data_IF_154219740765
#
_entry.id   IF_154219740765
#
_cell.length_a   1.000
_cell.length_b   1.000
_cell.length_c   1.000
_cell.angle_alpha   90.00
_cell.angle_beta   90.00
_cell.angle_gamma   90.00
#
_symmetry.space_group_name_H-M   'P 1'
#
loop_
_entity.id
_entity.type
_entity.pdbx_description
1 polymer ?
#
# COMPACT_ATOMS: atom_id res chain seq x y z
N UNK A 1 29.90 38.08 -28.25
CA UNK A 1 30.49 36.73 -28.24
C UNK A 1 29.59 36.33 -26.78
N UNK A 2 30.30 36.62 -25.38
CA UNK A 2 29.29 36.38 -24.13
C UNK A 2 28.11 35.86 -24.20
N UNK A 3 27.38 36.90 -25.05
CA UNK A 3 25.51 36.68 -24.28
C UNK A 3 25.32 35.40 -25.49
N UNK A 4 26.05 35.02 -26.24
CA UNK A 4 26.00 33.55 -27.00
C UNK A 4 26.11 32.57 -26.46
N UNK A 5 27.72 32.41 -25.69
CA UNK A 5 27.77 31.71 -24.85
C UNK A 5 27.18 31.00 -23.42
N UNK A 6 26.82 32.53 -23.08
CA UNK A 6 25.34 32.10 -21.95
C UNK A 6 24.68 32.03 -22.29
N UNK A 7 23.53 32.11 -23.22
CA UNK A 7 22.69 31.77 -24.02
C UNK A 7 22.72 29.52 -24.20
N UNK A 8 23.98 29.72 -25.02
CA UNK A 8 24.23 27.75 -24.91
C UNK A 8 24.39 27.46 -24.14
N UNK A 9 24.84 27.77 -22.72
CA UNK A 9 25.20 27.07 -21.64
C UNK A 9 23.76 26.94 -20.94
N UNK A 10 22.81 27.86 -20.72
CA UNK A 10 21.55 27.51 -20.14
C UNK A 10 20.63 26.77 -20.98
N UNK A 11 20.54 26.82 -22.36
CA UNK A 11 20.18 25.81 -23.13
C UNK A 11 20.62 24.31 -23.05
N UNK A 12 21.44 24.15 -22.83
CA UNK A 12 22.45 22.89 -22.78
C UNK A 12 22.22 22.11 -21.15
N UNK A 13 21.94 23.11 -19.96
CA UNK A 13 21.59 22.60 -18.74
C UNK A 13 20.33 22.79 -18.54
N UNK A 14 19.25 23.36 -19.13
CA UNK A 14 18.28 23.14 -19.37
C UNK A 14 17.56 21.73 -20.38
N UNK A 15 18.85 21.34 -21.26
CA UNK A 15 18.33 20.01 -22.11
C UNK A 15 18.64 18.98 -20.99
N UNK A 16 19.80 19.07 -20.25
CA UNK A 16 20.11 18.26 -19.54
C UNK A 16 19.14 17.60 -18.14
N UNK A 17 18.63 18.95 -17.46
CA UNK A 17 17.47 18.97 -16.85
C UNK A 17 16.30 17.99 -16.73
N UNK A 18 16.00 18.51 -18.30
CA UNK A 18 14.68 17.43 -18.84
C UNK A 18 14.98 16.13 -18.94
N UNK A 19 16.78 15.92 -19.91
CA UNK A 19 16.84 14.54 -19.71
C UNK A 19 17.14 13.89 -18.19
N UNK A 20 17.45 14.62 -17.52
CA UNK A 20 17.71 13.82 -16.51
C UNK A 20 16.45 13.31 -15.38
N UNK A 21 15.17 14.54 -15.86
CA UNK A 21 13.74 14.12 -15.35
C UNK A 21 12.79 13.14 -16.01
N UNK A 22 13.05 13.16 -17.16
CA UNK A 22 12.42 11.76 -18.33
C UNK A 22 13.19 10.53 -17.85
N UNK A 23 14.25 10.82 -17.46
CA UNK A 23 14.72 9.10 -17.13
C UNK A 23 14.23 8.92 -15.36
N UNK A 24 14.30 9.75 -14.79
CA UNK A 24 13.67 9.77 -13.59
C UNK A 24 12.20 9.15 -13.81
N UNK A 25 11.20 9.29 -14.13
CA UNK A 25 10.51 9.13 -14.40
C UNK A 25 9.82 7.97 -15.38
N UNK A 26 10.64 7.77 -16.46
CA UNK A 26 10.41 6.57 -16.99
C UNK A 26 11.16 5.26 -16.27
N UNK A 27 12.26 5.80 -15.05
CA UNK A 27 13.01 4.66 -14.17
C UNK A 27 12.06 4.31 -12.80
N UNK A 28 10.91 5.52 -12.49
CA UNK A 28 10.12 5.65 -11.58
C UNK A 28 8.77 4.00 -11.98
N UNK A 29 8.49 4.05 -13.46
CA UNK A 29 7.58 3.41 -13.91
C UNK A 29 8.17 1.89 -14.07
N UNK A 30 9.04 1.94 -13.80
CA UNK A 30 10.02 0.36 -13.69
C UNK A 30 10.57 0.10 -12.69
N UNK A 31 10.00 1.10 -11.95
CA UNK A 31 10.53 0.02 -10.28
C UNK A 31 9.60 -1.07 -9.97
N UNK A 32 8.36 -1.49 -10.52
CA UNK A 32 7.71 -2.89 -10.32
C UNK A 32 8.58 -3.78 -10.79
N UNK A 33 9.50 -4.12 -11.68
CA UNK A 33 10.35 -5.28 -12.54
C UNK A 33 11.64 -4.96 -11.88
N UNK A 34 11.98 -4.42 -11.22
CA UNK A 34 13.76 -4.16 -10.60
C UNK A 34 13.41 -5.43 -9.37
N UNK A 35 14.87 -5.80 -9.18
CA UNK A 35 15.25 -6.87 -8.33
C UNK A 35 14.63 -6.20 -6.27
N UNK A 36 14.02 -7.26 -5.62
CA UNK A 36 13.97 -6.63 -4.70
C UNK A 36 12.31 -5.88 -4.47
N UNK A 37 11.32 -5.95 -5.51
CA UNK A 37 10.28 -5.47 -5.56
C UNK A 37 9.63 -6.49 -5.02
N UNK A 38 8.96 -6.43 -3.52
CA UNK A 38 8.60 -7.35 -2.87
C UNK A 38 6.73 -7.83 -3.39
N UNK A 39 6.22 -7.08 -4.49
CA UNK A 39 5.51 -6.83 -4.42
C UNK A 39 4.84 -7.16 -5.89
N UNK A 40 3.85 -8.43 -6.79
CA UNK A 40 3.62 -8.57 -8.11
C UNK A 40 3.55 -6.97 -8.77
N UNK A 41 4.53 -7.45 -9.84
CA UNK A 41 3.99 -6.00 -11.05
C UNK A 41 2.82 -5.81 -11.46
N UNK A 42 2.08 -6.79 -11.76
CA UNK A 42 0.54 -6.78 -12.06
C UNK A 42 -0.31 -5.95 -11.08
N UNK A 43 0.02 -5.76 -9.76
CA UNK A 43 -0.83 -5.55 -8.99
C UNK A 43 -0.56 -3.94 -8.76
N UNK A 44 0.47 -3.13 -9.30
CA UNK A 44 0.91 -2.16 -9.22
C UNK A 44 0.32 -1.21 -10.12
N UNK A 45 -0.11 -0.31 -9.77
CA UNK A 45 -0.94 1.10 -10.46
C UNK A 45 -0.32 2.15 -10.41
N UNK A 46 -0.01 3.11 -11.29
CA UNK A 46 0.91 4.01 -11.25
C UNK A 46 0.01 5.17 -11.22
N UNK A 47 0.45 6.46 -10.21
CA UNK A 47 -0.49 7.57 -10.00
C UNK A 47 0.87 8.72 -10.38
N UNK A 48 2.16 8.64 -9.54
CA UNK A 48 2.81 9.65 -9.93
C UNK A 48 2.86 10.56 -9.06
N UNK A 49 1.65 11.47 -9.34
CA UNK A 49 1.56 12.62 -7.38
C UNK A 49 0.38 12.12 -7.05
N UNK A 50 0.05 12.05 -5.93
CA UNK A 50 0.66 12.73 -5.19
C UNK A 50 1.51 12.10 -4.40
N UNK A 51 1.53 10.75 -5.01
CA UNK A 51 2.51 9.67 -4.34
C UNK A 51 2.50 8.70 -5.62
N UNK A 52 3.20 7.48 -5.71
CA UNK A 52 3.55 7.17 -6.96
C UNK A 52 2.93 6.10 -7.51
N UNK A 53 2.53 5.04 -6.64
CA UNK A 53 2.11 3.98 -6.95
C UNK A 53 0.61 3.75 -5.55
N UNK A 54 -0.24 3.04 -6.15
CA UNK A 54 -1.12 2.16 -5.12
C UNK A 54 -1.32 0.61 -6.14
N UNK A 55 -0.53 -0.25 -4.77
CA UNK A 55 -0.95 -1.84 -4.70
C UNK A 55 -1.51 -2.25 -4.61
N UNK A 56 -2.91 -3.35 -5.28
CA UNK A 56 -3.36 -4.25 -4.85
C UNK A 56 -3.00 -5.34 -4.36
N UNK A 57 -2.05 -5.78 -3.57
CA UNK A 57 -1.60 -6.81 -3.54
C UNK A 57 -2.45 -8.12 -3.27
N UNK A 58 -2.37 -8.90 -3.93
CA UNK A 58 -2.69 -10.25 -4.37
C UNK A 58 -4.43 -10.23 -5.29
N UNK A 59 -4.42 -9.12 -5.88
CA UNK A 59 -5.46 -9.10 -6.71
C UNK A 59 -5.27 -9.97 -7.94
N UNK A 60 -4.19 -10.38 -8.53
CA UNK A 60 -4.01 -11.00 -9.86
C UNK A 60 -4.21 -12.18 -9.43
N UNK A 61 -3.59 -12.52 -8.21
CA UNK A 61 -4.30 -13.90 -7.43
C UNK A 61 -6.10 -14.37 -7.86
N UNK A 62 -6.58 -13.28 -7.27
CA UNK A 62 -7.58 -12.92 -6.97
C UNK A 62 -8.51 -13.52 -8.94
N UNK A 63 -8.20 -12.35 -9.88
CA UNK A 63 -8.37 -12.66 -10.90
C UNK A 63 -8.06 -14.06 -11.59
N UNK A 64 -7.08 -14.88 -11.39
CA UNK A 64 -6.89 -15.73 -11.53
C UNK A 64 -7.95 -17.40 -11.00
N UNK A 65 -8.38 -17.07 -10.11
CA UNK A 65 -9.28 -17.41 -9.01
C UNK A 65 -8.38 -18.43 -8.15
N UNK A 66 -7.66 -18.08 -7.68
CA UNK A 66 -6.89 -18.98 -6.56
C UNK A 66 -6.81 -17.88 -5.81
N UNK A 67 -6.94 -16.48 -5.12
CA UNK A 67 -6.43 -15.81 -4.20
C UNK A 67 -7.66 -15.94 -3.40
N UNK A 68 -7.85 -15.61 -2.12
CA UNK A 68 -8.81 -15.18 -0.97
C UNK A 68 -8.84 -14.03 -0.97
N UNK A 69 -10.13 -13.58 -1.11
CA UNK A 69 -10.93 -12.37 -1.23
C UNK A 69 -10.91 -11.26 0.26
N UNK A 70 -10.50 -12.03 0.71
CA UNK A 70 -10.19 -11.10 2.22
C UNK A 70 -8.57 -10.69 2.77
N UNK A 71 -7.65 -11.28 2.15
CA UNK A 71 -6.34 -11.40 1.50
C UNK A 71 -5.50 -10.09 0.61
N UNK A 72 -7.08 -9.27 0.21
CA UNK A 72 -6.23 -8.44 -0.50
C UNK A 72 -5.81 -6.72 0.46
N UNK A 73 -4.14 -6.68 -0.29
CA UNK A 73 -4.23 -5.80 0.54
C UNK A 73 -4.25 -4.16 -0.40
N UNK A 74 -4.65 -3.14 0.13
CA UNK A 74 -4.25 -1.92 -0.63
C UNK A 74 -2.62 -1.13 -0.09
N UNK A 75 -2.00 -0.72 -1.03
CA UNK A 75 -0.95 -0.46 -0.54
C UNK A 75 -0.63 0.76 -1.09
N UNK A 76 -0.47 2.06 -0.40
CA UNK A 76 0.00 3.26 -0.99
C UNK A 76 1.24 3.43 -1.07
N UNK A 77 1.90 3.56 -1.99
CA UNK A 77 3.78 3.78 -2.12
C UNK A 77 4.10 4.67 -2.77
N UNK A 78 5.42 5.02 -2.07
CA UNK A 78 5.91 6.61 -2.77
C UNK A 78 7.38 5.96 -2.87
N UNK A 79 8.37 6.52 -4.35
CA UNK A 79 9.50 6.14 -4.35
C UNK A 79 10.56 6.73 -4.13
N UNK A 80 11.63 6.74 -3.27
CA UNK A 80 12.72 7.32 -2.88
C UNK A 80 13.83 7.07 -3.65
N UNK A 81 14.55 7.76 -4.64
CA UNK A 81 15.80 7.45 -5.20
C UNK A 81 16.78 8.34 -4.38
N UNK A 82 18.13 7.00 -3.55
CA UNK A 82 19.39 7.58 -3.38
C UNK A 82 19.40 8.05 -1.49
N UNK A 83 20.43 7.56 -1.05
CA UNK A 83 20.13 7.57 0.53
C UNK A 83 19.90 8.69 0.91
N UNK A 84 19.27 9.50 1.01
CA UNK A 84 19.13 11.16 0.92
C UNK A 84 17.44 11.52 1.10
N UNK A 85 16.85 10.56 0.13
CA UNK A 85 15.30 10.75 -0.29
C UNK A 85 14.45 10.76 1.47
N UNK A 86 13.85 12.23 0.84
CA UNK A 86 12.86 12.03 1.88
C UNK A 86 11.39 12.15 1.96
N UNK A 87 10.63 11.77 2.40
CA UNK A 87 8.72 12.11 1.59
C UNK A 87 8.52 13.87 2.12
N UNK A 88 7.78 14.26 1.05
CA UNK A 88 7.61 15.90 1.11
C UNK A 88 6.21 15.79 2.24
N UNK A 89 6.31 17.28 2.36
CA UNK A 89 5.29 17.63 3.07
C UNK A 89 3.30 16.78 3.19
N UNK A 90 3.58 16.91 1.72
CA UNK A 90 2.06 16.41 1.66
C UNK A 90 2.01 14.80 1.71
N UNK A 91 3.08 13.91 0.93
CA UNK A 91 3.38 12.19 1.19
C UNK A 91 3.52 12.25 2.70
N UNK A 92 4.32 12.91 3.56
CA UNK A 92 3.91 12.96 5.02
C UNK A 92 2.42 12.90 5.88
N UNK A 93 1.54 14.13 5.00
CA UNK A 93 0.28 14.20 5.32
C UNK A 93 -0.53 13.00 5.08
N UNK A 94 -0.43 12.58 3.98
CA UNK A 94 -0.89 11.27 3.50
C UNK A 94 -0.54 9.92 4.10
N UNK A 95 0.76 9.88 4.68
CA UNK A 95 0.95 8.85 5.28
C UNK A 95 0.35 8.35 6.44
N UNK A 96 0.17 10.20 7.22
CA UNK A 96 -0.71 10.10 8.41
C UNK A 96 -2.23 10.18 8.63
N UNK A 97 -2.44 9.78 7.20
CA UNK A 97 -4.05 9.76 7.28
C UNK A 97 -4.09 8.53 7.14
N UNK A 98 -3.25 7.75 6.09
CA UNK A 98 -3.24 5.95 6.51
C UNK A 98 -3.45 5.74 8.01
N UNK A 99 -2.38 6.17 8.35
CA UNK A 99 -2.10 5.70 9.67
C UNK A 99 -3.35 6.09 10.91
N UNK A 100 -4.26 7.17 10.68
CA UNK A 100 -5.48 7.14 11.23
C UNK A 100 -6.74 6.68 11.37
N UNK A 101 -6.55 6.18 9.95
CA UNK A 101 -7.65 5.03 9.32
C UNK A 101 -8.31 6.01 8.70
N UNK A 102 -7.93 7.39 7.80
CA UNK A 102 -8.92 7.90 7.03
C UNK A 102 -8.64 7.92 5.93
N UNK A 103 -8.68 6.59 5.30
CA UNK A 103 -9.05 5.60 3.89
C UNK A 103 -10.10 5.43 3.74
N UNK A 104 -10.74 5.27 2.82
CA UNK A 104 -12.28 5.10 2.88
C UNK A 104 -12.68 4.20 1.15
N UNK A 105 -13.42 3.43 1.44
CA UNK A 105 -14.02 2.96 -0.29
C UNK A 105 -15.14 3.24 -0.65
N UNK A 106 -15.57 4.04 -1.63
CA UNK A 106 -16.91 4.93 -2.17
C UNK A 106 -17.03 4.57 -3.16
N UNK A 107 -18.48 4.63 -3.60
CA UNK A 107 -18.86 4.27 -5.19
C UNK A 107 -19.63 5.70 -5.83
N UNK A 108 -18.97 5.97 -6.43
CA UNK A 108 -19.84 6.84 -7.23
C UNK A 108 -20.84 6.54 -8.42
N UNK A 109 -22.25 6.83 -8.87
CA UNK A 109 -22.77 6.12 -9.92
C UNK A 109 -23.61 7.76 -9.77
N UNK A 110 -23.25 7.91 -11.42
CA UNK A 110 -23.75 8.68 -12.39
C UNK A 110 -25.41 8.17 -13.04
N UNK A 111 -25.77 8.85 -12.94
CA UNK A 111 -26.93 8.74 -14.07
C UNK A 111 -27.09 9.28 -15.36
N UNK A 112 -28.19 9.17 -16.17
CA UNK A 112 -28.11 9.11 -17.35
C UNK A 112 -27.85 11.01 -17.59
N UNK A 113 -29.09 11.43 -16.74
CA UNK A 113 -29.00 13.25 -16.44
C UNK A 113 -27.46 14.03 -15.75
N UNK A 114 -26.51 12.64 -15.51
CA UNK A 114 -25.28 13.26 -14.71
C UNK A 114 -25.19 13.53 -13.54
N UNK A 115 -26.41 13.45 -12.67
CA UNK A 115 -26.58 13.35 -11.28
C UNK A 115 -25.56 11.89 -10.52
N UNK A 116 -25.13 12.60 -10.08
CA UNK A 116 -23.81 11.80 -9.06
C UNK A 116 -24.55 11.45 -7.48
N UNK A 117 -24.49 10.05 -7.33
CA UNK A 117 -24.55 9.59 -6.52
C UNK A 117 -24.03 8.69 -5.45
N UNK A 118 -23.18 9.25 -4.58
CA UNK A 118 -22.61 8.67 -3.82
C UNK A 118 -22.78 7.70 -2.82
N UNK A 119 -21.70 6.71 -2.98
CA UNK A 119 -22.22 5.51 -1.88
C UNK A 119 -20.73 4.99 -1.02
N UNK A 120 -20.80 5.14 0.20
CA UNK A 120 -19.43 4.78 1.02
C UNK A 120 -20.22 3.12 1.42
N UNK A 121 -18.74 2.24 1.02
CA UNK A 121 -18.27 1.21 1.51
C UNK A 121 -18.25 0.87 3.24
N UNK A 122 -19.30 0.15 4.20
CA UNK A 122 -19.30 0.37 5.46
C UNK A 122 -20.10 -1.31 5.88
N UNK A 123 -19.08 -2.10 6.64
CA UNK A 123 -19.26 -3.14 7.25
C UNK A 123 -20.18 -4.02 6.07
N UNK A 124 -19.52 -4.11 5.08
CA UNK A 124 -19.73 -5.29 4.25
C UNK A 124 -21.44 -4.66 3.31
N UNK A 125 -21.71 -3.34 2.61
CA UNK A 125 -22.86 -2.71 2.03
C UNK A 125 -22.41 -1.56 1.67
N UNK A 126 -23.07 -1.01 0.97
CA UNK A 126 -22.95 0.16 0.18
C UNK A 126 -24.60 0.89 0.67
N UNK A 127 -23.33 2.11 1.49
CA UNK A 127 -24.78 3.38 2.41
C UNK A 127 -24.59 4.22 1.77
N UNK A 128 -25.86 4.98 1.46
CA UNK A 128 -25.86 6.90 1.28
C UNK A 128 -24.56 7.34 2.36
N UNK A 129 -24.01 8.69 2.01
CA UNK A 129 -23.30 9.29 2.46
C UNK A 129 -24.27 9.83 3.43
N UNK A 130 -24.16 10.41 5.15
CA UNK A 130 -24.70 10.95 5.94
C UNK A 130 -24.60 12.34 5.24
N UNK A 131 -25.40 13.10 4.85
CA UNK A 131 -25.57 14.80 4.41
C UNK A 131 -25.33 14.97 5.89
N UNK A 132 -24.39 15.63 6.19
CA UNK A 132 -23.58 16.29 7.27
C UNK A 132 -25.08 17.83 7.52
N UNK A 133 -26.11 17.98 8.37
CA UNK A 133 -26.85 18.50 8.34
C UNK A 133 -26.34 20.35 8.00
N UNK A 134 -27.05 20.74 6.94
CA UNK A 134 -26.50 22.35 6.66
C UNK A 134 -26.51 23.30 7.53
N UNK A 135 -25.18 23.48 8.15
CA UNK A 135 -25.00 24.55 9.22
C UNK A 135 -25.63 25.77 8.59
N UNK A 136 -26.79 25.84 9.37
CA UNK A 136 -27.31 27.60 8.52
C UNK A 136 -26.74 28.40 8.78
N UNK A 137 -26.71 29.78 7.35
CA UNK A 137 -25.55 30.40 7.89
C UNK A 137 -25.87 31.59 8.74
N UNK A 138 -24.59 31.68 9.42
CA UNK A 138 -24.98 32.95 10.35
C UNK A 138 -25.90 33.92 10.43
N UNK A 139 -26.72 34.45 11.45
CA UNK A 139 -27.46 35.71 11.39
C UNK A 139 -28.66 35.36 12.58
N UNK A 140 -28.31 36.22 13.88
CA UNK A 140 -29.01 36.88 15.10
C UNK A 140 -28.91 36.52 16.06
N UNK A 141 -28.28 36.81 16.70
CA UNK A 141 -28.12 36.56 18.38
C UNK A 141 -28.95 36.59 19.16
N UNK A 142 -29.40 35.61 20.32
CA UNK A 142 -30.12 35.71 21.60
C UNK A 142 -29.38 34.71 22.87
N UNK A 143 -29.43 35.47 24.10
CA UNK A 143 -28.20 34.83 25.08
C UNK A 143 -29.16 33.90 25.92
N UNK A 144 -28.37 32.38 26.47
CA UNK A 144 -29.42 32.00 27.30
C UNK A 144 -29.75 30.88 26.75
N UNK A 145 -28.83 29.96 26.45
CA UNK A 145 -29.30 28.81 26.43
C UNK A 145 -28.00 27.26 27.66
N UNK A 146 -28.46 26.90 28.64
CA UNK A 146 -27.48 26.42 29.48
C UNK A 146 -27.10 24.92 28.97
N UNK A 147 -25.92 24.94 28.66
CA UNK A 147 -25.75 23.53 27.89
C UNK A 147 -25.88 22.06 28.13
N UNK A 148 -26.61 21.71 27.16
CA UNK A 148 -27.24 19.85 27.81
C UNK A 148 -26.39 19.39 27.73
N UNK A 149 -27.10 18.30 29.36
CA UNK A 149 -26.11 17.34 29.37
C UNK A 149 -25.57 16.39 28.60
N UNK A 150 -26.10 16.13 27.61
CA UNK A 150 -25.66 15.31 26.43
C UNK A 150 -24.68 15.27 25.92
N UNK A 151 -24.35 16.78 25.41
CA UNK A 151 -22.79 16.81 24.79
C UNK A 151 -21.60 16.53 25.44
N UNK A 152 -22.04 16.30 26.90
CA UNK A 152 -21.16 15.25 27.38
C UNK A 152 -21.36 14.10 27.72
N UNK A 153 -20.60 13.41 26.41
CA UNK A 153 -19.70 12.00 26.20
C UNK A 153 -20.03 11.82 24.61
N UNK A 154 -18.95 12.12 23.80
CA UNK A 154 -18.35 11.26 23.02
C UNK A 154 -16.88 11.63 23.11
N UNK A 155 -16.43 10.94 24.04
CA UNK A 155 -15.00 10.90 24.41
C UNK A 155 -14.58 10.87 22.94
N UNK A 156 -13.60 11.56 23.02
CA UNK A 156 -12.30 11.88 22.38
C UNK A 156 -11.57 10.79 22.97
N UNK A 157 -10.81 9.49 21.86
CA UNK A 157 -10.00 9.14 22.53
C UNK A 157 -8.47 9.65 22.43
N UNK A 158 -8.29 10.14 23.78
CA UNK A 158 -7.21 10.60 23.83
C UNK A 158 -5.85 9.85 23.56
N UNK A 159 -4.69 9.97 22.87
CA UNK A 159 -3.38 9.31 22.80
C UNK A 159 -3.48 7.76 23.07
N UNK A 160 -4.08 7.45 21.70
CA UNK A 160 -3.11 5.66 21.07
C UNK A 160 -2.17 6.71 20.66
N UNK A 161 -0.78 6.47 21.16
CA UNK A 161 0.54 7.02 20.56
C UNK A 161 0.50 6.42 18.76
N UNK A 162 0.95 7.13 18.40
CA UNK A 162 1.54 6.11 16.99
C UNK A 162 1.91 5.44 16.97
N UNK A 163 1.06 3.63 16.46
CA UNK A 163 1.90 2.43 16.64
C UNK A 163 2.88 2.11 16.84
N UNK A 164 3.95 2.30 18.15
CA UNK A 164 5.20 2.28 17.96
C UNK A 164 5.53 0.96 16.43
N UNK A 165 6.88 1.53 16.09
CA UNK A 165 6.83 0.39 15.30
C UNK A 165 7.46 -0.52 16.26
N UNK A 166 6.42 -1.50 16.28
CA UNK A 166 6.47 -3.01 17.30
C UNK A 166 7.40 -3.40 16.29
N UNK A 167 8.80 -3.24 16.54
CA UNK A 167 9.55 -4.21 15.92
C UNK A 167 8.46 -5.80 16.57
N UNK A 168 7.85 -6.16 14.98
CA UNK A 168 7.34 -7.25 14.84
C UNK A 168 7.82 -8.19 15.36
N UNK A 169 7.54 -8.97 16.42
CA UNK A 169 8.76 -10.22 17.47
C UNK A 169 8.85 -10.70 16.23
N UNK A 170 10.27 -11.35 16.66
CA UNK A 170 11.15 -12.79 16.07
C UNK A 170 9.93 -13.82 15.92
N UNK A 171 9.43 -14.35 14.83
CA UNK A 171 8.59 -15.83 14.48
C UNK A 171 9.29 -16.77 14.76
N UNK A 172 10.49 -16.97 15.18
CA UNK A 172 11.44 -18.06 15.24
C UNK A 172 10.87 -18.70 16.62
N UNK A 173 10.45 -20.15 16.52
CA UNK A 173 9.96 -21.55 17.23
C UNK A 173 8.03 -21.24 17.27
N UNK A 174 7.43 -20.25 16.47
CA UNK A 174 5.77 -20.12 16.45
C UNK A 174 5.46 -21.56 15.38
N UNK A 175 4.36 -21.52 14.82
CA UNK A 175 3.98 -22.88 14.04
C UNK A 175 4.06 -21.87 12.76
N UNK A 176 3.96 -22.34 11.60
CA UNK A 176 4.40 -22.05 10.31
C UNK A 176 2.20 -21.97 10.12
N UNK A 177 1.78 -20.97 9.45
CA UNK A 177 0.44 -20.44 9.20
C UNK A 177 0.87 -20.96 7.99
N UNK A 178 -0.20 -22.32 7.28
CA UNK A 178 -0.35 -22.56 5.84
C UNK A 178 -0.43 -21.48 4.89
N UNK A 179 -0.95 -20.31 4.97
CA UNK A 179 -1.26 -19.12 3.99
C UNK A 179 0.18 -18.63 3.84
N UNK A 180 1.12 -18.15 4.98
CA UNK A 180 2.70 -18.26 5.09
C UNK A 180 3.38 -19.06 3.82
N UNK A 181 3.58 -20.36 4.21
CA UNK A 181 4.08 -21.53 3.61
C UNK A 181 3.36 -21.10 1.84
N UNK A 182 2.06 -21.31 1.57
CA UNK A 182 1.69 -21.32 0.24
C UNK A 182 2.34 -19.97 -0.80
N UNK A 183 2.46 -18.66 0.28
CA UNK A 183 2.92 -17.51 -0.44
C UNK A 183 5.05 -17.70 -0.43
N UNK A 184 5.06 -18.56 0.53
CA UNK A 184 7.57 -18.86 0.62
C UNK A 184 6.80 -19.77 -0.73
N UNK A 185 5.85 -20.74 -0.54
CA UNK A 185 6.52 -22.24 -2.37
C UNK A 185 6.56 -21.21 -3.21
N UNK A 186 5.31 -20.05 -3.34
CA UNK A 186 5.61 -19.28 -4.60
C UNK A 186 7.00 -18.78 -5.04
N UNK A 187 7.17 -18.19 -4.18
CA UNK A 187 8.47 -16.91 -3.67
C UNK A 187 9.67 -17.64 -4.44
N UNK A 188 9.79 -18.96 -3.43
CA UNK A 188 11.26 -20.05 -4.06
C UNK A 188 11.08 -20.44 -5.50
N UNK A 189 9.71 -20.78 -6.13
CA UNK A 189 9.54 -21.36 -7.35
C UNK A 189 9.85 -19.97 -8.77
N UNK A 190 9.61 -18.76 -7.98
CA UNK A 190 10.29 -17.52 -8.69
C UNK A 190 11.64 -17.09 -8.35
N UNK A 191 12.50 -17.84 -7.78
CA UNK A 191 13.95 -17.71 -7.55
C UNK A 191 14.66 -17.05 -6.25
N UNK A 192 13.39 -16.51 -5.94
CA UNK A 192 13.34 -16.03 -4.24
C UNK A 192 14.96 -16.42 -3.38
N UNK A 193 15.65 -16.15 -2.45
CA UNK A 193 16.90 -16.71 -1.96
C UNK A 193 15.46 -16.77 -0.62
N UNK A 194 16.44 -17.45 0.42
CA UNK A 194 16.22 -17.89 1.78
C UNK A 194 16.41 -16.51 2.77
N UNK A 195 17.48 -15.73 2.54
CA UNK A 195 17.75 -14.52 3.21
C UNK A 195 16.82 -13.37 3.39
N UNK A 196 15.90 -13.46 1.60
CA UNK A 196 14.94 -12.68 0.85
C UNK A 196 13.67 -13.14 1.85
N UNK A 197 13.49 -14.21 2.11
CA UNK A 197 11.83 -14.84 2.20
C UNK A 197 11.96 -14.51 4.15
N UNK A 198 12.98 -15.06 4.73
CA UNK A 198 13.87 -14.55 6.00
C UNK A 198 13.13 -13.24 6.49
N UNK A 199 13.39 -12.37 5.72
CA UNK A 199 12.93 -10.83 6.28
C UNK A 199 11.59 -10.51 5.90
N UNK A 200 11.11 -11.36 4.75
CA UNK A 200 9.54 -11.34 4.60
C UNK A 200 8.85 -12.23 6.20
N UNK A 201 9.06 -13.16 6.36
CA UNK A 201 8.32 -13.88 7.40
C UNK A 201 9.22 -13.64 9.01
N UNK A 202 9.56 -13.04 9.03
CA UNK A 202 10.39 -12.23 10.43
C UNK A 202 11.21 -13.95 11.09
N UNK A 203 11.14 -14.39 10.83
CA UNK A 203 12.78 -16.18 10.42
C UNK A 203 13.65 -16.10 10.57
N UNK A 204 14.84 -17.01 11.10
CA UNK A 204 16.04 -16.70 10.45
C UNK A 204 16.08 -17.60 9.16
N UNK A 205 17.35 -17.50 8.14
CA UNK A 205 17.40 -17.90 6.97
C UNK A 205 17.56 -19.44 6.93
N UNK A 206 17.86 -20.24 8.01
CA UNK A 206 18.15 -21.45 8.20
C UNK A 206 16.68 -22.00 9.24
N UNK A 207 15.67 -21.50 9.51
CA UNK A 207 14.63 -21.82 9.88
C UNK A 207 13.17 -21.85 8.66
N UNK A 208 13.30 -20.90 7.79
CA UNK A 208 13.03 -21.03 6.42
C UNK A 208 13.21 -21.56 5.86
N UNK A 209 14.82 -22.25 5.23
CA UNK A 209 15.27 -23.18 4.50
C UNK A 209 14.86 -24.72 4.70
N UNK A 210 15.26 -24.66 6.00
CA UNK A 210 14.68 -25.94 6.72
C UNK A 210 12.88 -26.60 6.78
N UNK A 211 12.47 -25.78 6.87
CA UNK A 211 10.65 -25.66 6.44
C UNK A 211 10.68 -25.53 5.08
N UNK A 212 10.97 -24.73 4.47
CA UNK A 212 10.88 -25.11 2.97
C UNK A 212 11.30 -26.45 2.31
N UNK A 213 12.56 -27.18 2.61
CA UNK A 213 12.86 -28.07 2.00
C UNK A 213 12.11 -29.07 2.62
N UNK A 214 11.20 -29.55 3.74
CA UNK A 214 10.59 -30.20 4.05
C UNK A 214 9.32 -30.37 3.41
N UNK A 215 8.10 -28.84 2.60
CA UNK A 215 7.28 -29.08 2.17
C UNK A 215 7.77 -29.69 0.38
N UNK A 216 8.43 -29.49 0.20
CA UNK A 216 9.12 -29.25 -1.41
C UNK A 216 9.45 -31.07 -1.39
N UNK A 217 9.90 -31.88 -0.23
CA UNK A 217 10.15 -32.92 0.14
C UNK A 217 8.56 -33.70 0.37
N UNK A 218 7.40 -32.74 0.91
CA UNK A 218 6.36 -33.71 0.71
C UNK A 218 5.71 -33.72 -0.25
N UNK A 219 5.84 -32.69 -1.49
CA UNK A 219 5.24 -32.74 -3.07
C UNK A 219 6.07 -33.62 -3.77
N UNK A 220 6.79 -34.10 -3.49
CA UNK A 220 7.46 -34.95 -4.57
C UNK A 220 6.70 -36.67 -4.39
N UNK A 221 6.15 -36.54 -5.77
CA UNK A 221 5.26 -38.33 -5.66
C UNK A 221 6.33 -39.26 -5.65
N UNK A 222 6.03 -40.11 -4.26
CA UNK A 222 6.61 -41.41 -4.00
C UNK A 222 7.06 -42.20 -5.56
N UNK A 223 7.82 -42.16 -5.99
CA UNK A 223 8.18 -42.86 -7.22
C UNK A 223 8.61 -44.49 -6.45
N UNK A 224 7.76 -45.44 -6.47
CA UNK A 224 8.42 -46.86 -5.95
C UNK A 224 7.79 -47.75 -5.56
N UNK A 225 6.97 -48.85 -5.76
CA UNK A 225 6.17 -49.99 -5.07
C UNK A 225 4.65 -50.50 -5.60
N UNK A 226 5.43 -50.50 -6.76
CA UNK A 226 4.28 -51.80 -7.10
C UNK A 226 5.12 -52.74 -7.64
N UNK A 227 5.32 -53.46 -6.96
CA UNK A 227 5.70 -55.24 -7.74
C UNK A 227 4.91 -55.73 -6.91
N UNK A 228 4.03 -56.74 -8.07
CA UNK A 228 3.54 -57.95 -8.31
C UNK A 228 3.12 -57.98 -9.69
#
# INVERSE_FOLDING_TARGET
ARYREELERIRKERLGRSRAALRGQVAERLVPWLPGFAYSPSDARFLGDPVDYILFSGYADLLDGIGDPDSLEVVILDIKRGPNARLRATQKAIARAVEAGRVRFEVLRVSEEGIVQTLEWRKGKLRHKATPPLSSPAGSTAPGAKPNPRDAVRKSHPDRPPPKKQERPARSGLPWDPREEAYLLRKIRQGASYETLAEIVRRTPEEVRTHMEALLRREEPSVGGNGV
#
